data_IF_006412478262
#
_entry.id   IF_006412478262
#
_cell.length_a   1.000
_cell.length_b   1.000
_cell.length_c   1.000
_cell.angle_alpha   90.00
_cell.angle_beta   90.00
_cell.angle_gamma   90.00
#
_symmetry.space_group_name_H-M   'P 1'
#
loop_
_entity.id
_entity.type
_entity.pdbx_description
1 polymer ?
#
# COMPACT_ATOMS: atom_id res chain seq x y z
N UNK A 1 31.93 -7.10 -0.17
CA UNK A 1 31.45 -8.52 0.75
C UNK A 1 30.94 -9.60 -0.62
N UNK A 2 31.08 -10.46 -1.21
CA UNK A 2 30.72 -11.38 -1.74
C UNK A 2 29.54 -11.67 -1.90
N UNK A 3 28.98 -11.76 -2.65
CA UNK A 3 27.28 -12.44 -2.76
C UNK A 3 27.28 -14.09 -2.50
N UNK A 4 26.50 -14.64 -1.98
CA UNK A 4 25.62 -15.94 -1.88
C UNK A 4 25.56 -16.77 -3.42
N UNK A 5 25.37 -15.82 -4.47
CA UNK A 5 25.69 -16.14 -5.87
C UNK A 5 26.78 -16.23 -6.54
N UNK A 6 27.96 -16.64 -5.63
CA UNK A 6 29.42 -16.54 -6.52
C UNK A 6 30.05 -18.06 -6.67
N UNK A 7 28.91 -18.72 -7.03
CA UNK A 7 29.43 -19.88 -7.59
C UNK A 7 28.76 -19.96 -9.06
N UNK A 8 29.21 -21.42 -9.94
CA UNK A 8 29.45 -20.96 -11.15
C UNK A 8 28.00 -21.49 -11.63
N UNK A 9 27.26 -19.76 -12.75
CA UNK A 9 26.04 -19.62 -13.07
C UNK A 9 24.90 -20.38 -14.03
N UNK A 10 24.01 -20.75 -13.76
CA UNK A 10 23.25 -21.69 -14.93
C UNK A 10 22.25 -20.65 -15.94
N UNK A 11 21.88 -21.03 -16.70
CA UNK A 11 21.46 -20.38 -17.82
C UNK A 11 20.38 -19.46 -17.65
N UNK A 12 19.59 -19.73 -16.25
CA UNK A 12 18.46 -19.30 -15.64
C UNK A 12 19.22 -17.76 -15.08
N UNK A 13 20.49 -17.67 -14.91
CA UNK A 13 20.71 -16.64 -14.02
C UNK A 13 21.13 -15.89 -15.28
N UNK A 14 21.58 -16.08 -16.38
CA UNK A 14 21.70 -15.00 -17.18
C UNK A 14 20.72 -13.72 -17.70
N UNK A 15 19.65 -14.65 -18.06
CA UNK A 15 17.86 -14.02 -17.94
C UNK A 15 18.05 -12.62 -17.07
N UNK A 16 17.83 -13.36 -15.85
CA UNK A 16 18.12 -12.58 -13.99
C UNK A 16 19.09 -11.49 -14.18
N UNK A 17 20.14 -12.03 -13.96
CA UNK A 17 21.21 -10.88 -14.56
C UNK A 17 21.33 -9.63 -15.42
N UNK A 18 21.05 -10.15 -16.98
CA UNK A 18 21.03 -9.53 -17.87
C UNK A 18 19.38 -8.35 -17.47
N UNK A 19 18.67 -8.63 -16.86
CA UNK A 19 17.26 -7.85 -16.40
C UNK A 19 17.90 -6.44 -14.79
N UNK A 20 18.84 -6.92 -14.64
CA UNK A 20 19.41 -6.48 -13.10
C UNK A 20 20.49 -5.60 -14.04
N UNK A 21 21.40 -5.89 -14.74
CA UNK A 21 22.23 -5.44 -15.25
C UNK A 21 21.98 -4.08 -16.15
N UNK A 22 20.28 -4.45 -17.05
CA UNK A 22 20.14 -3.56 -17.74
C UNK A 22 18.99 -2.20 -17.30
N UNK A 23 18.06 -3.54 -16.59
CA UNK A 23 17.58 -2.18 -15.09
C UNK A 23 18.64 -1.35 -14.45
N UNK A 24 19.55 -1.65 -13.98
CA UNK A 24 20.81 -0.98 -13.29
C UNK A 24 21.26 -0.21 -14.46
N UNK A 25 21.95 -0.55 -15.37
CA UNK A 25 22.29 0.43 -16.05
C UNK A 25 21.16 1.75 -17.02
N UNK A 26 19.91 1.09 -17.30
CA UNK A 26 18.88 1.78 -17.95
C UNK A 26 18.09 3.51 -16.97
N UNK A 27 18.08 2.50 -15.58
CA UNK A 27 17.76 3.21 -14.24
C UNK A 27 19.26 4.36 -13.68
N UNK A 28 20.20 3.83 -14.14
CA UNK A 28 21.40 4.56 -13.35
C UNK A 28 21.55 5.86 -14.19
N UNK A 29 21.25 5.99 -15.84
CA UNK A 29 21.80 6.72 -16.69
C UNK A 29 20.35 7.53 -16.95
N UNK A 30 18.94 7.47 -16.72
CA UNK A 30 17.84 8.05 -16.87
C UNK A 30 17.21 8.27 -15.14
N UNK A 31 17.64 7.71 -14.71
CA UNK A 31 17.00 8.09 -13.05
C UNK A 31 16.88 9.32 -12.80
N UNK A 32 17.48 10.16 -12.93
CA UNK A 32 17.73 11.91 -12.64
C UNK A 32 15.89 12.40 -13.49
N UNK A 33 15.64 12.14 -14.84
CA UNK A 33 14.91 12.33 -15.59
C UNK A 33 13.55 11.36 -15.79
N UNK A 34 13.63 9.95 -14.82
CA UNK A 34 12.52 9.06 -14.79
C UNK A 34 12.20 10.11 -13.65
N UNK A 35 12.97 10.46 -12.44
CA UNK A 35 12.20 11.04 -11.34
C UNK A 35 12.12 12.78 -11.08
N UNK A 36 12.36 13.16 -12.52
CA UNK A 36 11.82 14.56 -12.59
C UNK A 36 10.26 14.74 -13.67
N UNK A 37 10.46 13.48 -14.52
CA UNK A 37 9.09 13.45 -15.33
C UNK A 37 8.10 12.68 -15.38
N UNK A 38 8.26 11.66 -14.54
CA UNK A 38 7.16 10.12 -14.17
C UNK A 38 6.34 10.83 -13.09
N UNK A 39 6.69 11.60 -11.79
CA UNK A 39 5.65 11.96 -10.70
C UNK A 39 4.93 13.04 -11.22
N UNK A 40 5.47 13.65 -12.12
CA UNK A 40 3.89 14.83 -13.13
C UNK A 40 3.54 14.49 -13.82
N UNK A 41 4.03 13.66 -14.50
CA UNK A 41 3.34 12.84 -15.76
C UNK A 41 2.34 11.85 -15.70
N UNK A 42 2.60 11.67 -14.48
CA UNK A 42 1.55 10.26 -13.92
C UNK A 42 0.40 10.52 -12.73
N UNK A 43 0.73 12.08 -12.16
CA UNK A 43 -0.48 12.82 -11.15
C UNK A 43 -1.66 13.26 -12.21
N UNK A 44 -0.81 13.84 -13.10
CA UNK A 44 -1.40 14.81 -14.34
C UNK A 44 -2.38 14.19 -14.77
N UNK A 45 -2.42 12.42 -15.19
CA UNK A 45 -2.82 11.65 -15.62
C UNK A 45 -4.28 11.36 -14.73
N UNK A 46 -3.81 10.46 -13.60
CA UNK A 46 -4.44 10.45 -12.66
C UNK A 46 -5.56 11.71 -12.27
N UNK A 47 -5.24 12.87 -12.38
CA UNK A 47 -6.30 13.99 -11.90
C UNK A 47 -7.32 14.44 -13.36
N UNK A 48 -6.22 13.89 -14.71
CA UNK A 48 -7.29 14.40 -15.82
C UNK A 48 -8.30 12.65 -15.68
N UNK A 49 -7.97 11.78 -15.28
CA UNK A 49 -9.14 10.71 -15.24
C UNK A 49 -10.24 11.26 -13.83
N UNK A 50 -9.41 11.80 -12.93
CA UNK A 50 -10.56 12.59 -12.20
C UNK A 50 -11.37 13.30 -12.35
N UNK A 51 -11.04 14.75 -13.48
CA UNK A 51 -12.02 15.25 -13.76
C UNK A 51 -13.06 14.93 -15.56
N UNK A 52 -12.06 13.62 -15.78
CA UNK A 52 -13.30 13.08 -16.50
C UNK A 52 -14.34 12.22 -16.02
N UNK A 53 -14.25 11.71 -14.96
CA UNK A 53 -15.07 10.74 -14.16
C UNK A 53 -16.01 11.79 -13.42
N UNK A 54 -16.06 13.02 -12.78
CA UNK A 54 -16.71 13.92 -12.45
C UNK A 54 -17.11 14.78 -13.46
N UNK A 55 -17.22 14.80 -15.08
CA UNK A 55 -17.57 15.54 -15.82
C UNK A 55 -17.31 16.98 -15.60
N UNK A 56 -15.82 17.29 -15.34
CA UNK A 56 -15.53 18.96 -14.96
C UNK A 56 -14.25 18.91 -15.04
N UNK A 57 -14.35 19.89 -15.94
CA UNK A 57 -12.60 20.57 -15.61
C UNK A 57 -12.72 21.96 -15.17
N UNK A 58 -11.51 22.22 -14.23
CA UNK A 58 -11.67 23.62 -13.52
C UNK A 58 -11.07 24.62 -14.47
N UNK A 59 -10.98 25.83 -14.85
CA UNK A 59 -10.45 26.50 -15.08
C UNK A 59 -9.22 26.87 -13.87
N UNK A 60 -7.89 26.22 -14.95
CA UNK A 60 -6.69 26.08 -14.15
C UNK A 60 -5.70 28.03 -14.17
N UNK A 61 -5.29 28.07 -12.84
CA UNK A 61 -4.31 29.15 -12.74
C UNK A 61 -3.35 28.15 -13.06
N UNK A 62 -2.05 28.60 -13.43
CA UNK A 62 -1.03 27.70 -13.68
C UNK A 62 -0.24 27.23 -12.49
N UNK A 63 0.00 28.57 -11.30
CA UNK A 63 0.61 28.33 -10.16
C UNK A 63 -0.40 27.33 -9.45
N UNK A 64 -1.91 27.14 -9.49
CA UNK A 64 -2.68 26.26 -8.36
C UNK A 64 -2.68 25.10 -9.01
N UNK A 65 -2.24 24.89 -10.02
CA UNK A 65 -2.13 23.75 -10.58
C UNK A 65 -0.84 22.65 -10.55
N UNK A 66 0.44 23.83 -10.68
CA UNK A 66 1.69 22.91 -9.97
C UNK A 66 1.68 22.61 -8.57
N UNK A 67 1.03 23.50 -7.60
CA UNK A 67 1.00 23.45 -6.36
C UNK A 67 0.16 21.91 -6.03
N UNK A 68 -0.71 21.71 -6.68
CA UNK A 68 -1.74 20.63 -6.67
C UNK A 68 -1.08 19.30 -7.28
N UNK A 69 -0.15 19.03 -8.36
CA UNK A 69 0.84 18.16 -8.69
C UNK A 69 2.01 17.66 -7.65
N UNK A 70 2.48 19.04 -7.26
CA UNK A 70 3.42 18.52 -5.92
C UNK A 70 2.76 18.40 -5.15
N UNK A 71 1.97 18.54 -4.12
CA UNK A 71 1.20 17.38 -3.77
C UNK A 71 0.86 15.92 -4.10
N UNK A 72 0.41 16.19 -5.49
CA UNK A 72 0.26 14.72 -6.32
C UNK A 72 1.43 13.70 -5.47
N UNK A 73 2.31 14.42 -6.21
CA UNK A 73 4.01 13.53 -6.08
C UNK A 73 3.76 13.29 -5.29
N UNK A 74 3.90 14.49 -3.61
CA UNK A 74 4.60 13.86 -2.15
C UNK A 74 3.00 13.09 -1.90
N UNK A 75 1.88 13.12 -1.61
CA UNK A 75 1.05 11.72 -1.34
C UNK A 75 1.21 10.35 -2.28
N UNK A 76 2.05 10.50 -3.55
CA UNK A 76 1.67 9.42 -4.30
C UNK A 76 3.13 8.81 -3.65
N UNK A 77 4.53 9.67 -3.46
CA UNK A 77 5.56 8.96 -2.81
C UNK A 77 5.25 8.54 -1.18
N UNK A 78 4.43 9.25 -0.90
CA UNK A 78 4.08 8.80 0.62
C UNK A 78 3.37 6.99 0.58
N UNK A 79 2.51 7.25 -0.52
CA UNK A 79 1.52 5.88 -0.42
C UNK A 79 2.71 4.81 -1.35
N UNK A 80 2.85 4.89 -2.64
CA UNK A 80 3.69 4.14 -2.50
C UNK A 80 5.52 3.52 -1.85
N UNK A 81 5.71 4.56 -1.38
CA UNK A 81 6.24 4.24 -0.22
C UNK A 81 6.91 3.66 1.05
N UNK A 82 5.06 4.07 1.60
CA UNK A 82 4.68 2.67 2.36
C UNK A 82 4.69 1.54 2.10
N UNK A 83 4.12 1.32 0.81
CA UNK A 83 3.70 0.05 0.46
C UNK A 83 5.49 -0.75 -0.11
N UNK A 84 6.35 -0.16 0.03
CA UNK A 84 7.58 -0.62 -0.58
C UNK A 84 8.37 -0.53 0.72
N UNK A 85 8.08 0.35 1.62
CA UNK A 85 8.67 -0.16 3.27
C UNK A 85 7.90 -1.33 3.49
N UNK A 86 6.78 -1.75 3.86
CA UNK A 86 6.24 -2.77 3.67
C UNK A 86 6.49 -4.01 4.00
N UNK A 87 7.01 -3.95 2.25
CA UNK A 87 7.83 -5.32 1.34
C UNK A 87 9.14 -5.51 1.52
N UNK A 88 9.99 -4.37 1.69
CA UNK A 88 11.27 -4.29 2.00
C UNK A 88 11.54 -4.65 3.24
N UNK A 89 11.25 -3.76 4.05
CA UNK A 89 12.14 -3.74 5.60
C UNK A 89 11.83 -4.89 6.46
N UNK A 90 10.63 -5.73 6.58
CA UNK A 90 10.79 -6.98 6.67
C UNK A 90 11.63 -8.10 6.33
N UNK A 91 11.78 -8.42 5.49
CA UNK A 91 12.73 -9.07 4.79
C UNK A 91 14.27 -8.32 5.26
N UNK A 92 14.17 -7.18 4.90
CA UNK A 92 15.74 -6.86 4.95
C UNK A 92 16.22 -7.17 6.69
N UNK A 93 15.23 -6.80 7.51
CA UNK A 93 15.44 -6.82 9.25
C UNK A 93 15.56 -8.38 9.68
N UNK A 94 15.33 -9.52 9.26
CA UNK A 94 15.29 -10.21 9.42
C UNK A 94 16.37 -11.27 8.57
N UNK A 95 16.36 -10.64 7.34
CA UNK A 95 17.75 -11.85 6.90
C UNK A 95 18.62 -11.08 7.56
N UNK A 96 19.32 -9.66 7.57
CA UNK A 96 20.27 -8.81 8.46
C UNK A 96 20.72 -9.43 9.70
N UNK A 97 19.65 -9.11 10.28
CA UNK A 97 19.35 -9.29 11.96
C UNK A 97 19.67 -11.06 12.42
N UNK A 98 19.04 -11.71 11.55
CA UNK A 98 19.43 -13.53 11.62
C UNK A 98 20.05 -13.85 10.84
N UNK A 99 19.74 -14.41 9.82
CA UNK A 99 20.13 -15.17 8.52
C UNK A 99 21.70 -14.90 8.49
N UNK A 100 22.01 -13.40 8.14
CA UNK A 100 23.37 -13.30 7.81
C UNK A 100 24.38 -13.24 8.82
N UNK A 101 23.95 -13.64 9.92
CA UNK A 101 24.94 -13.34 11.17
C UNK A 101 25.57 -14.44 10.97
N UNK A 102 27.18 -14.38 11.46
CA UNK A 102 28.12 -15.50 11.17
C UNK A 102 27.65 -17.15 11.46
N UNK A 103 28.01 -17.20 13.00
CA UNK A 103 27.38 -18.54 13.54
C UNK A 103 26.28 -19.31 13.15
N UNK A 104 25.32 -18.34 12.76
CA UNK A 104 23.57 -18.83 11.62
C UNK A 104 24.09 -19.37 10.54
N UNK A 105 24.80 -18.63 9.56
CA UNK A 105 25.17 -18.57 8.20
C UNK A 105 26.16 -19.95 7.89
N UNK A 106 27.12 -19.88 9.04
CA UNK A 106 28.09 -21.12 8.95
C UNK A 106 27.07 -22.30 9.29
N UNK A 107 26.39 -22.03 10.25
CA UNK A 107 25.75 -23.91 10.55
C UNK A 107 24.52 -23.92 9.34
N UNK A 108 23.91 -23.46 8.87
CA UNK A 108 22.91 -23.29 7.83
C UNK A 108 23.61 -23.33 6.62
N UNK A 109 24.55 -23.73 6.53
CA UNK A 109 25.66 -23.55 5.41
C UNK A 109 26.46 -25.27 5.25
N UNK A 110 26.78 -25.76 6.68
CA UNK A 110 26.62 -26.86 7.25
C UNK A 110 25.43 -27.77 6.97
N UNK A 111 24.17 -27.62 7.39
CA UNK A 111 23.60 -28.35 7.18
C UNK A 111 22.53 -28.58 5.71
N UNK A 112 22.83 -27.64 4.79
CA UNK A 112 22.77 -27.50 3.39
C UNK A 112 23.52 -28.48 2.74
N UNK A 113 22.95 -29.44 1.68
CA UNK A 113 23.12 -30.24 0.91
C UNK A 113 24.37 -29.42 0.36
N UNK A 114 25.81 -30.42 -0.26
CA UNK A 114 27.17 -29.67 -0.96
C UNK A 114 26.60 -29.11 -2.34
N UNK A 115 25.84 -30.12 -3.16
CA UNK A 115 25.40 -29.64 -4.30
C UNK A 115 24.01 -30.53 -4.89
N UNK A 116 23.09 -30.30 -5.80
CA UNK A 116 21.77 -31.14 -6.13
C UNK A 116 20.49 -30.62 -5.96
N UNK A 117 19.31 -30.87 -6.18
CA UNK A 117 17.85 -30.74 -6.24
C UNK A 117 17.83 -30.72 -4.23
N UNK A 118 17.93 -31.15 -3.86
CA UNK A 118 17.81 -31.27 -2.18
C UNK A 118 18.15 -29.78 -1.64
N UNK A 119 19.50 -29.20 -2.26
CA UNK A 119 19.80 -27.94 -1.64
C UNK A 119 18.91 -26.78 -1.95
N UNK A 120 18.54 -26.78 -2.86
CA UNK A 120 17.06 -26.02 -3.54
C UNK A 120 15.56 -25.64 -2.14
N UNK A 121 15.51 -27.58 -2.33
CA UNK A 121 14.42 -27.88 -1.84
C UNK A 121 14.63 -27.65 0.01
N UNK A 122 15.71 -27.64 0.73
CA UNK A 122 16.09 -26.90 1.82
C UNK A 122 15.98 -25.64 2.36
N UNK A 123 16.82 -24.93 0.98
CA UNK A 123 16.48 -23.56 1.11
C UNK A 123 15.64 -22.35 1.27
N UNK A 124 14.53 -23.39 0.35
CA UNK A 124 13.11 -22.72 -0.20
C UNK A 124 12.21 -23.50 1.42
N UNK A 125 13.00 -24.63 2.01
CA UNK A 125 11.97 -24.99 3.25
C UNK A 125 12.23 -24.04 4.79
N UNK A 126 13.69 -23.60 4.41
CA UNK A 126 14.08 -22.61 5.12
C UNK A 126 13.72 -21.08 5.32
N UNK A 127 13.35 -20.73 3.94
CA UNK A 127 12.75 -19.52 3.68
C UNK A 127 11.24 -19.52 4.17
N UNK A 128 10.76 -20.66 3.85
CA UNK A 128 8.84 -21.17 4.05
C UNK A 128 8.91 -20.61 5.51
N UNK A 129 9.94 -21.35 6.52
CA UNK A 129 9.91 -21.53 7.92
C UNK A 129 10.24 -20.12 8.74
N UNK A 130 11.46 -19.56 8.00
CA UNK A 130 11.62 -18.17 8.05
C UNK A 130 10.67 -16.57 8.01
N UNK A 131 10.25 -17.37 6.64
CA UNK A 131 9.44 -15.68 6.48
C UNK A 131 7.86 -16.07 6.27
N UNK A 132 7.84 -17.20 4.99
CA UNK A 132 5.79 -17.28 5.17
C UNK A 132 5.21 -18.23 6.19
N UNK A 133 5.64 -18.80 6.85
CA UNK A 133 4.80 -19.63 7.93
C UNK A 133 4.71 -18.44 9.34
N UNK A 134 5.48 -17.43 9.49
CA UNK A 134 5.23 -16.97 10.30
C UNK A 134 4.25 -15.49 10.05
N UNK A 135 4.40 -14.81 8.44
CA UNK A 135 3.64 -14.02 7.81
C UNK A 135 1.82 -14.26 7.45
N UNK A 136 1.86 -15.64 7.55
CA UNK A 136 1.14 -16.26 7.23
C UNK A 136 -0.34 -16.22 8.14
N UNK A 137 0.33 -17.28 9.48
CA UNK A 137 -0.13 -17.31 10.71
C UNK A 137 -0.32 -15.97 11.18
N UNK A 138 -0.16 -14.71 11.40
CA UNK A 138 0.20 -13.44 11.82
C UNK A 138 -1.53 -12.95 11.06
N UNK A 139 -1.33 -13.01 9.68
CA UNK A 139 -2.20 -12.49 8.59
C UNK A 139 -3.43 -13.24 9.22
N UNK A 140 -3.63 -15.01 9.53
CA UNK A 140 -4.52 -15.50 9.62
C UNK A 140 -5.24 -15.42 10.83
N UNK A 141 -4.20 -15.26 11.93
CA UNK A 141 -4.95 -14.52 13.35
C UNK A 141 -5.54 -13.33 13.45
N UNK A 142 -4.80 -12.19 12.68
CA UNK A 142 -5.53 -11.41 12.65
C UNK A 142 -6.55 -11.07 11.88
N UNK A 143 -6.43 -11.59 10.97
CA UNK A 143 -7.98 -11.52 10.11
C UNK A 143 -9.13 -12.04 10.78
N UNK A 144 -8.88 -13.76 11.58
CA UNK A 144 -10.06 -14.31 12.49
C UNK A 144 -10.54 -13.86 13.35
N UNK A 145 -9.54 -13.20 14.10
CA UNK A 145 -10.00 -12.02 15.29
C UNK A 145 -10.82 -10.56 15.01
N UNK A 146 -10.24 -10.01 13.80
CA UNK A 146 -11.16 -9.13 13.23
C UNK A 146 -12.94 -9.39 12.85
N UNK A 147 -12.60 -10.33 12.44
CA UNK A 147 -13.98 -10.98 11.48
C UNK A 147 -14.85 -11.77 12.01
N UNK A 148 -14.54 -12.85 12.83
CA UNK A 148 -15.16 -13.88 13.70
C UNK A 148 -15.19 -13.42 15.44
N UNK A 149 -14.08 -13.02 15.74
CA UNK A 149 -14.32 -13.25 17.36
C UNK A 149 -14.60 -12.18 17.96
N UNK A 150 -14.06 -11.15 18.84
CA UNK A 150 -13.84 -9.66 18.79
C UNK A 150 -13.25 -8.55 18.23
N UNK A 151 -13.53 -7.51 17.66
CA UNK A 151 -12.42 -6.37 17.21
C UNK A 151 -11.90 -5.96 18.52
N UNK A 152 -12.47 -5.73 19.81
CA UNK A 152 -11.78 -5.31 20.73
C UNK A 152 -10.42 -6.06 21.26
N UNK A 153 -10.13 -7.53 20.83
CA UNK A 153 -9.03 -8.15 21.34
C UNK A 153 -8.26 -8.10 20.09
N UNK A 154 -8.67 -7.26 19.53
CA UNK A 154 -7.70 -7.25 18.20
C UNK A 154 -6.35 -6.65 18.58
N UNK A 155 -6.09 -5.61 19.18
CA UNK A 155 -4.80 -5.44 19.72
C UNK A 155 -4.21 -5.67 20.84
N UNK A 156 -4.83 -6.62 21.11
CA UNK A 156 -4.12 -7.31 22.29
C UNK A 156 -3.61 -8.85 21.78
N UNK A 157 -4.12 -9.23 20.58
CA UNK A 157 -3.76 -10.73 20.04
C UNK A 157 -2.88 -10.14 18.47
N UNK A 158 -2.70 -8.57 17.97
CA UNK A 158 -1.56 -8.15 17.12
C UNK A 158 -0.46 -7.90 17.80
N UNK A 159 -0.26 -8.43 19.13
CA UNK A 159 1.12 -7.76 19.54
C UNK A 159 1.47 -9.35 20.32
N UNK A 160 0.29 -9.99 21.14
CA UNK A 160 1.05 -11.92 21.60
C UNK A 160 1.41 -12.64 20.35
N UNK A 161 0.18 -12.27 19.58
CA UNK A 161 0.20 -13.87 18.61
C UNK A 161 1.54 -13.46 17.86
N UNK A 162 2.48 -12.49 17.26
CA UNK A 162 3.74 -12.70 16.99
C UNK A 162 4.74 -12.89 17.52
N UNK A 163 4.70 -13.12 19.10
CA UNK A 163 5.83 -13.37 19.74
C UNK A 163 5.36 -15.29 19.93
N UNK A 164 4.34 -15.66 19.61
CA UNK A 164 3.77 -17.36 19.87
C UNK A 164 4.27 -17.57 18.41
N UNK A 165 3.97 -16.74 17.68
CA UNK A 165 4.20 -17.39 16.10
C UNK A 165 5.74 -17.86 15.94
N UNK A 166 6.12 -16.41 15.83
CA UNK A 166 8.09 -16.72 16.06
C UNK A 166 8.35 -17.40 16.91
N UNK A 167 7.91 -17.59 18.14
CA UNK A 167 8.79 -18.79 19.10
C UNK A 167 9.02 -19.98 17.86
N UNK A 168 7.33 -20.63 17.93
CA UNK A 168 7.26 -21.87 17.46
C UNK A 168 8.08 -22.29 16.08
N UNK A 169 7.97 -20.89 15.34
CA UNK A 169 8.90 -20.98 13.73
C UNK A 169 10.29 -21.61 14.40
N UNK A 170 10.74 -20.09 15.61
CA UNK A 170 12.02 -20.47 15.79
C UNK A 170 12.75 -21.32 16.44
N UNK A 171 11.61 -22.33 17.35
CA UNK A 171 11.86 -23.84 17.53
C UNK A 171 12.19 -24.59 16.43
N UNK A 172 11.29 -24.96 15.47
CA UNK A 172 11.11 -25.67 14.37
C UNK A 172 12.52 -25.40 13.08
N UNK A 173 12.88 -24.13 13.18
CA UNK A 173 14.16 -23.69 12.27
C UNK A 173 15.16 -24.48 13.44
N UNK A 174 15.04 -23.79 14.30
CA UNK A 174 16.17 -24.14 15.21
C UNK A 174 16.73 -26.52 15.08
N UNK A 175 15.41 -26.81 15.29
CA UNK A 175 15.49 -28.07 15.36
C UNK A 175 15.78 -29.06 13.94
N UNK A 176 15.05 -28.25 13.19
CA UNK A 176 15.44 -28.97 11.34
C UNK A 176 16.86 -28.24 10.98
N UNK A 177 17.58 -27.58 11.42
CA UNK A 177 18.51 -26.95 11.22
C UNK A 177 19.77 -27.11 11.82
N UNK A 178 19.74 -27.63 12.85
CA UNK A 178 20.61 -28.14 13.89
C UNK A 178 21.45 -26.78 14.78
N UNK A 179 21.11 -25.67 14.88
CA UNK A 179 20.79 -24.19 15.00
C UNK A 179 21.44 -23.97 16.55
N UNK A 180 22.66 -23.35 17.15
CA UNK A 180 23.39 -23.24 18.14
C UNK A 180 21.95 -23.05 19.39
N UNK A 181 22.19 -23.32 20.46
CA UNK A 181 21.70 -23.22 21.14
C UNK A 181 21.16 -21.49 21.77
N UNK A 182 19.71 -21.43 21.81
CA UNK A 182 19.45 -19.90 21.67
C UNK A 182 19.16 -19.37 20.69
N UNK A 183 19.51 -19.63 19.58
CA UNK A 183 18.96 -19.54 18.08
C UNK A 183 17.52 -18.98 18.23
N UNK A 184 16.55 -19.84 18.72
CA UNK A 184 14.98 -19.18 18.54
C UNK A 184 14.45 -17.78 19.24
N UNK A 185 15.35 -17.93 20.38
CA UNK A 185 15.38 -16.77 21.22
C UNK A 185 15.75 -15.18 20.21
N UNK A 186 16.59 -15.44 19.69
CA UNK A 186 17.47 -14.25 18.70
C UNK A 186 16.47 -14.11 17.49
N UNK A 187 16.00 -15.44 16.92
CA UNK A 187 15.01 -15.31 15.78
C UNK A 187 13.75 -14.61 16.45
N UNK A 188 13.14 -14.57 17.69
CA UNK A 188 11.81 -14.11 17.84
C UNK A 188 12.46 -12.68 18.56
N UNK A 189 13.47 -11.95 18.63
CA UNK A 189 13.60 -10.83 19.09
C UNK A 189 14.15 -10.08 17.77
N UNK A 190 14.10 -10.50 16.51
CA UNK A 190 14.48 -10.14 15.13
C UNK A 190 13.18 -10.01 14.50
N UNK A 191 12.40 -11.12 14.49
CA UNK A 191 11.34 -11.39 13.62
C UNK A 191 9.81 -10.91 14.24
N UNK A 192 9.98 -10.73 15.66
CA UNK A 192 8.70 -9.85 16.11
C UNK A 192 8.63 -8.54 15.31
N UNK A 193 8.79 -7.86 15.35
CA UNK A 193 8.97 -6.67 14.86
C UNK A 193 8.15 -6.64 13.12
N UNK A 194 9.09 -7.44 12.27
CA UNK A 194 8.76 -7.57 11.40
C UNK A 194 7.48 -8.32 10.77
N UNK A 195 7.26 -9.63 12.04
CA UNK A 195 5.87 -10.03 11.96
C UNK A 195 5.02 -9.42 11.88
N UNK A 196 4.73 -8.40 12.84
CA UNK A 196 3.94 -7.59 13.40
C UNK A 196 3.59 -6.39 12.28
N UNK A 197 4.64 -6.28 11.35
CA UNK A 197 4.53 -4.90 10.36
C UNK A 197 3.71 -5.88 9.50
N UNK A 198 3.71 -7.18 8.59
CA UNK A 198 3.11 -7.87 8.11
C UNK A 198 2.15 -7.79 8.48
N UNK A 199 1.55 -8.10 9.65
CA UNK A 199 0.32 -8.54 10.32
C UNK A 199 -0.47 -7.49 9.64
N UNK A 200 0.31 -6.06 10.81
CA UNK A 200 -0.82 -4.61 10.10
C UNK A 200 -1.09 -4.69 8.28
N UNK A 201 0.12 -4.80 7.83
CA UNK A 201 0.00 -4.74 6.39
C UNK A 201 -1.46 -5.71 5.78
N UNK A 202 -1.24 -7.03 6.25
CA UNK A 202 -2.53 -7.69 6.06
C UNK A 202 -3.67 -7.31 6.39
N UNK A 203 -3.86 -6.75 7.29
CA UNK A 203 -5.17 -6.20 7.87
C UNK A 203 -5.51 -5.01 7.36
N UNK A 204 -4.19 -3.71 7.03
CA UNK A 204 -4.83 -3.01 6.59
C UNK A 204 -5.49 -3.33 4.52
N UNK A 205 -4.64 -3.67 3.73
CA UNK A 205 -5.26 -4.42 2.98
C UNK A 205 -6.61 -4.89 2.87
N UNK A 206 -6.86 -5.59 3.51
CA UNK A 206 -8.37 -6.60 3.92
C UNK A 206 -9.02 -5.41 3.76
N UNK A 207 -8.75 -4.23 5.38
CA UNK A 207 -10.11 -3.42 5.31
C UNK A 207 -10.00 -2.40 4.29
N UNK A 208 -9.40 -2.42 2.88
CA UNK A 208 -9.50 -1.55 1.54
C UNK A 208 -10.36 -2.54 0.81
N UNK A 209 -10.04 -4.12 0.76
CA UNK A 209 -10.89 -4.80 0.55
C UNK A 209 -12.16 -5.24 0.77
N UNK A 210 -12.12 -5.14 2.03
CA UNK A 210 -13.91 -5.59 2.25
C UNK A 210 -14.92 -4.42 2.12
N UNK A 211 -14.83 -3.56 1.75
CA UNK A 211 -16.36 -2.48 1.12
C UNK A 211 -16.76 -3.47 -0.46
N UNK A 212 -15.90 -4.00 -0.95
CA UNK A 212 -15.76 -4.03 -2.42
C UNK A 212 -16.40 -5.57 -2.35
N UNK A 213 -16.08 -6.46 -1.56
CA UNK A 213 -15.97 -8.09 -1.33
C UNK A 213 -17.84 -8.12 -0.48
N UNK A 214 -18.12 -6.98 0.40
CA UNK A 214 -18.92 -7.30 1.03
C UNK A 214 -20.75 -7.27 0.33
N UNK A 215 -20.82 -7.09 -0.89
CA UNK A 215 -21.75 -7.33 -1.49
C UNK A 215 -21.92 -8.75 -2.71
N UNK A 216 -20.62 -9.52 -2.06
CA UNK A 216 -20.56 -10.68 -2.62
C UNK A 216 -21.47 -11.94 -2.02
N UNK A 217 -21.72 -12.55 -2.57
CA UNK A 217 -22.10 -13.37 -2.33
C UNK A 217 -21.08 -14.55 -1.19
N UNK A 218 -22.50 -15.10 0.11
CA UNK A 218 -21.43 -15.48 1.56
C UNK A 218 -19.85 -16.04 1.29
N UNK A 219 -20.04 -17.62 0.46
CA UNK A 219 -19.23 -18.54 -0.37
C UNK A 219 -17.98 -17.18 -0.42
N UNK A 220 -18.26 -16.88 -1.86
CA UNK A 220 -16.56 -15.90 -2.29
C UNK A 220 -16.71 -15.53 -1.48
N UNK A 221 -17.69 -14.31 -0.46
CA UNK A 221 -16.49 -13.39 0.19
C UNK A 221 -16.22 -14.13 0.92
N UNK A 222 -16.39 -15.75 2.03
CA UNK A 222 -15.35 -15.84 2.73
C UNK A 222 -14.27 -16.62 2.15
N UNK A 223 -14.29 -17.04 1.27
CA UNK A 223 -13.09 -17.66 0.01
C UNK A 223 -12.37 -16.38 -0.39
N UNK A 224 -12.46 -15.29 -0.58
CA UNK A 224 -11.30 -14.06 -1.02
C UNK A 224 -10.66 -13.97 0.30
N UNK A 225 -11.91 -13.35 1.63
CA UNK A 225 -11.12 -12.97 2.90
C UNK A 225 -10.01 -14.25 3.31
N UNK A 226 -10.21 -15.12 2.82
CA UNK A 226 -9.16 -15.90 3.09
C UNK A 226 -7.96 -16.40 2.30
N UNK A 227 -7.94 -16.46 1.21
CA UNK A 227 -7.47 -16.19 0.20
C UNK A 227 -6.53 -15.60 0.38
N UNK A 228 -7.18 -14.06 0.37
CA UNK A 228 -6.19 -12.77 0.65
C UNK A 228 -4.95 -12.80 1.20
N UNK A 229 -4.96 -12.89 2.41
CA UNK A 229 -3.88 -12.94 3.29
C UNK A 229 -3.18 -14.41 2.95
N UNK A 230 -3.32 -15.41 2.30
CA UNK A 230 -2.25 -15.97 1.68
C UNK A 230 -1.64 -15.43 0.76
N UNK A 231 -2.28 -14.83 -0.32
CA UNK A 231 -1.79 -13.90 -1.23
C UNK A 231 -0.27 -13.22 -0.74
N UNK A 232 -0.71 -12.07 0.05
CA UNK A 232 -0.16 -10.81 0.49
C UNK A 232 0.88 -11.32 0.91
N UNK A 233 0.92 -13.04 2.38
CA UNK A 233 2.03 -13.20 2.61
C UNK A 233 2.89 -13.77 1.87
N UNK A 234 2.30 -14.96 0.43
CA UNK A 234 3.35 -15.66 -0.51
C UNK A 234 4.41 -14.20 -1.06
N UNK A 235 3.49 -13.01 -1.81
CA UNK A 235 4.32 -11.92 -2.22
C UNK A 235 4.97 -11.23 -0.78
N UNK A 236 4.64 -10.78 0.06
CA UNK A 236 6.34 -10.26 1.27
C UNK A 236 6.92 -11.30 1.27
N UNK A 237 6.65 -12.81 1.55
CA UNK A 237 7.45 -13.63 1.18
C UNK A 237 8.22 -13.64 -0.02
N UNK A 238 8.12 -13.72 -1.28
CA UNK A 238 9.22 -13.38 -2.07
C UNK A 238 9.50 -12.46 -1.92
N UNK A 239 9.13 -11.12 -1.99
CA UNK A 239 10.37 -9.79 -1.70
C UNK A 239 10.99 -10.18 -0.58
N UNK A 240 10.97 -10.90 0.51
CA UNK A 240 11.80 -11.41 1.41
C UNK A 240 12.87 -12.24 1.32
N UNK A 241 12.49 -13.13 0.55
CA UNK A 241 13.48 -14.36 0.18
C UNK A 241 14.59 -13.90 -1.05
N UNK A 242 13.96 -12.96 -1.47
CA UNK A 242 15.17 -12.20 -2.94
C UNK A 242 16.19 -11.30 -2.47
N UNK A 243 16.52 -10.78 -0.82
CA UNK A 243 17.78 -10.53 -0.12
C UNK A 243 18.75 -11.40 -0.60
N UNK A 244 18.57 -12.99 -0.26
CA UNK A 244 19.79 -13.81 -0.74
C UNK A 244 20.50 -13.30 -1.64
N UNK A 245 19.57 -12.96 -2.92
CA UNK A 245 20.04 -12.79 -4.94
C UNK A 245 20.26 -11.15 -3.96
N UNK A 246 20.42 -10.53 -3.04
CA UNK A 246 20.82 -9.21 -3.04
C UNK A 246 20.33 -8.30 -3.17
N UNK A 247 20.39 -7.12 -2.18
CA UNK A 247 19.89 -5.61 -1.61
C UNK A 247 19.57 -5.11 -2.78
N UNK A 248 20.01 -4.83 -4.01
CA UNK A 248 19.73 -4.19 -5.48
C UNK A 248 18.21 -5.07 -5.86
N UNK A 249 18.58 -6.36 -6.22
CA UNK A 249 17.78 -7.06 -6.66
C UNK A 249 16.24 -7.37 -5.60
N UNK A 250 16.07 -7.01 -4.41
CA UNK A 250 15.26 -7.10 -3.29
C UNK A 250 14.77 -5.22 -3.67
N UNK A 251 15.62 -4.38 -3.62
CA UNK A 251 14.74 -2.74 -4.25
C UNK A 251 13.85 -3.29 -5.31
N UNK A 252 14.34 -3.51 -6.84
CA UNK A 252 13.69 -3.56 -7.33
C UNK A 252 12.47 -4.49 -7.53
N UNK A 253 12.52 -5.45 -6.98
CA UNK A 253 11.11 -6.50 -7.13
C UNK A 253 10.50 -6.11 -5.72
N UNK A 254 10.58 -5.39 -4.51
CA UNK A 254 10.06 -4.65 -3.54
C UNK A 254 9.13 -3.63 -4.41
N UNK A 255 9.61 -2.90 -5.32
CA UNK A 255 9.16 -1.84 -5.67
C UNK A 255 7.98 -2.24 -6.71
N UNK A 256 8.50 -3.09 -8.03
CA UNK A 256 7.60 -4.05 -8.23
C UNK A 256 6.17 -4.09 -7.49
N UNK A 257 6.31 -5.12 -6.91
CA UNK A 257 4.65 -5.70 -6.21
C UNK A 257 4.68 -4.23 -5.46
N UNK A 258 4.90 -3.44 -5.14
CA UNK A 258 4.21 -2.56 -4.05
C UNK A 258 3.70 -1.44 -5.23
N UNK A 259 4.15 -1.45 -6.67
CA UNK A 259 3.63 -0.46 -7.83
C UNK A 259 2.18 -1.39 -8.10
N UNK A 260 2.44 -2.52 -7.90
CA UNK A 260 1.49 -3.78 -8.62
C UNK A 260 0.10 -3.70 -7.52
N UNK A 261 0.92 -3.81 -6.11
CA UNK A 261 -0.57 -3.69 -5.05
C UNK A 261 -0.89 -2.24 -4.88
N UNK A 262 -0.38 -1.70 -5.22
CA UNK A 262 -0.93 -0.04 -4.91
C UNK A 262 -1.72 0.27 -5.98
N UNK A 263 -1.95 -0.13 -7.23
CA UNK A 263 -2.48 -0.48 -8.47
C UNK A 263 -3.64 -0.97 -8.23
N UNK A 264 -3.58 -2.28 -7.78
CA UNK A 264 -4.92 -3.37 -7.79
C UNK A 264 -5.69 -3.06 -6.19
N UNK A 265 -5.07 -2.15 -5.07
CA UNK A 265 -6.14 -2.27 -4.68
C UNK A 265 -6.97 -0.86 -4.89
N UNK A 266 -6.41 -0.26 -5.84
CA UNK A 266 -7.39 1.02 -6.05
C UNK A 266 -7.01 2.61 -5.42
N UNK A 267 -5.76 2.46 -4.69
CA UNK A 267 -5.31 3.13 -3.63
C UNK A 267 -4.93 4.34 -4.85
N UNK A 268 -4.21 4.00 -6.09
CA UNK A 268 -3.75 4.86 -7.47
C UNK A 268 -5.25 5.99 -7.97
N UNK A 269 -6.32 4.77 -8.14
CA UNK A 269 -7.50 5.49 -8.42
C UNK A 269 -8.33 6.54 -7.12
N UNK A 270 -8.13 6.25 -6.20
CA UNK A 270 -8.40 7.69 -5.15
C UNK A 270 -7.89 8.16 -4.86
N UNK A 271 -6.70 8.30 -5.01
CA UNK A 271 -5.39 9.00 -4.48
C UNK A 271 -6.15 10.50 -5.14
N UNK A 272 -6.64 11.29 -5.87
CA UNK A 272 -7.08 12.03 -6.55
C UNK A 272 -8.12 12.38 -5.60
N UNK A 273 -9.18 11.87 -5.31
CA UNK A 273 -10.19 12.16 -4.63
C UNK A 273 -9.99 12.07 -2.76
N UNK A 274 -8.59 11.54 -2.39
CA UNK A 274 -8.25 11.43 -1.39
C UNK A 274 -7.68 13.55 -1.07
N UNK A 275 -6.52 13.50 -1.85
CA UNK A 275 -6.13 15.02 -2.01
C UNK A 275 -7.23 16.13 -2.03
N UNK A 276 -8.02 16.00 -2.90
CA UNK A 276 -8.84 17.19 -2.99
C UNK A 276 -10.02 17.13 -1.51
N UNK A 277 -9.96 16.22 -1.07
CA UNK A 277 -10.95 15.95 0.40
C UNK A 277 -9.61 16.52 1.47
N UNK A 278 -8.34 16.20 1.68
CA UNK A 278 -7.29 16.84 3.04
C UNK A 278 -6.83 17.87 2.01
N UNK A 279 -6.75 18.37 1.08
CA UNK A 279 -6.60 19.38 0.99
C UNK A 279 -7.57 20.82 1.39
N UNK A 280 -8.55 20.13 1.52
CA UNK A 280 -10.16 20.99 1.81
C UNK A 280 -10.48 21.76 0.74
N UNK A 281 -10.43 21.29 -1.16
CA UNK A 281 -10.44 21.65 -2.32
C UNK A 281 -11.80 21.16 -2.64
N UNK A 282 -12.34 19.80 -2.13
CA UNK A 282 -13.81 18.94 -2.79
C UNK A 282 -13.81 18.41 -1.83
N UNK A 283 -14.60 17.20 -2.74
CA UNK A 283 -15.13 15.90 -1.78
C UNK A 283 -15.86 15.75 -0.56
N UNK A 284 -16.43 16.74 0.16
CA UNK A 284 -16.97 17.13 0.90
C UNK A 284 -17.88 17.40 1.48
N UNK A 285 -18.80 17.00 2.17
CA UNK A 285 -20.32 17.41 2.28
C UNK A 285 -20.07 18.44 3.12
N UNK A 286 -20.55 19.46 2.78
CA UNK A 286 -20.60 20.70 3.60
C UNK A 286 -22.16 20.69 4.30
N UNK A 287 -22.03 21.37 5.17
CA UNK A 287 -23.51 21.56 6.57
C UNK A 287 -24.31 22.65 5.42
N UNK A 288 -23.89 23.64 5.23
CA UNK A 288 -24.60 24.86 4.68
C UNK A 288 -23.64 25.29 3.77
N UNK A 289 -24.52 25.93 2.56
CA UNK A 289 -23.48 26.98 1.89
C UNK A 289 -24.64 28.25 1.70
N UNK A 290 -24.19 29.44 2.19
CA UNK A 290 -25.06 30.68 2.13
C UNK A 290 -24.70 30.80 0.99
N UNK A 291 -25.82 30.86 -0.51
CA UNK A 291 -25.28 32.22 -1.54
C UNK A 291 -25.68 33.08 -1.51
N UNK A 292 -25.34 34.40 -2.11
CA UNK A 292 -25.54 35.53 -1.52
C UNK A 292 -27.19 36.00 -2.74
N UNK A 293 -27.34 37.24 -1.93
CA UNK A 293 -29.18 37.26 -1.85
C UNK A 293 -29.37 37.91 -3.25
N UNK A 294 -27.94 38.38 -3.58
CA UNK A 294 -27.97 39.10 -5.14
C UNK A 294 -28.08 38.16 -6.27
N UNK A 295 -27.61 36.23 -5.56
CA UNK A 295 -27.92 35.68 -6.87
C UNK A 295 -29.00 35.06 -6.99
N UNK A 296 -29.88 34.83 -5.76
CA UNK A 296 -31.33 34.27 -5.68
C UNK A 296 -32.16 34.74 -5.91
N UNK A 297 -32.45 36.40 -6.12
CA UNK A 297 -33.02 37.25 -6.61
C UNK A 297 -33.28 37.00 -8.39
N UNK A 298 -31.98 36.48 -9.27
CA UNK A 298 -32.05 36.45 -10.30
C UNK A 298 -32.67 34.98 -10.54
N UNK A 299 -33.51 34.73 -11.66
CA UNK A 299 -34.51 33.90 -11.84
C UNK A 299 -33.58 32.36 -12.38
N UNK A 300 -32.07 32.26 -12.12
CA UNK A 300 -31.39 30.96 -11.82
C UNK A 300 -31.62 29.86 -10.88
N UNK A 301 -32.31 30.78 -9.36
CA UNK A 301 -33.23 29.72 -8.38
C UNK A 301 -33.80 28.74 -9.23
N UNK A 302 -34.47 28.66 -9.66
CA UNK A 302 -35.34 27.34 -10.81
C UNK A 302 -34.23 25.76 -10.75
N UNK A 303 -33.04 25.96 -10.91
CA UNK A 303 -32.49 25.08 -10.84
C UNK A 303 -31.62 24.18 -9.71
N UNK A 304 -31.63 25.23 -8.34
CA UNK A 304 -31.08 24.42 -7.36
C UNK A 304 -32.27 24.55 -6.23
N UNK A 305 -32.55 23.59 -5.27
CA UNK A 305 -33.42 23.28 -4.24
C UNK A 305 -32.80 24.22 -3.81
N UNK A 306 -33.22 25.35 -3.47
CA UNK A 306 -32.71 26.22 -1.73
C UNK A 306 -34.02 26.45 -1.01
N UNK A 307 -33.57 26.70 -0.04
CA UNK A 307 -34.64 27.25 1.15
C UNK A 307 -34.79 28.49 0.94
N UNK A 308 -35.88 29.08 1.32
CA UNK A 308 -36.70 30.66 1.32
C UNK A 308 -35.57 31.44 1.83
N UNK A 309 -34.48 31.20 2.68
CA UNK A 309 -32.95 31.87 2.63
C UNK A 309 -31.96 31.80 2.05
N UNK A 310 -31.90 31.14 1.00
CA UNK A 310 -30.90 31.05 0.30
C UNK A 310 -29.91 30.51 0.51
N UNK A 311 -30.28 29.14 1.46
CA UNK A 311 -29.53 28.16 1.73
C UNK A 311 -29.08 27.02 1.14
N UNK A 312 -28.24 26.39 0.75
CA UNK A 312 -28.15 24.96 0.62
C UNK A 312 -27.59 24.18 1.69
N UNK A 313 -28.43 22.96 2.21
CA UNK A 313 -28.24 22.24 3.37
C UNK A 313 -27.81 21.32 2.51
N UNK A 314 -26.78 20.42 3.78
CA UNK A 314 -26.08 18.80 3.16
C UNK A 314 -25.63 18.49 1.78
N UNK A 315 -24.95 19.29 1.06
CA UNK A 315 -24.52 19.51 -0.29
C UNK A 315 -23.44 18.68 -0.62
N UNK A 316 -23.20 17.66 -1.19
CA UNK A 316 -21.55 17.25 -1.52
C UNK A 316 -20.97 18.51 -2.45
N UNK A 317 -19.81 18.99 -2.21
CA UNK A 317 -18.97 20.10 -3.00
C UNK A 317 -18.10 19.15 -3.54
N UNK A 318 -17.60 18.73 -4.69
CA UNK A 318 -17.14 18.28 -5.59
C UNK A 318 -15.52 18.88 -5.75
N UNK A 319 -15.53 20.47 -5.50
CA UNK A 319 -14.74 21.04 -6.22
C UNK A 319 -14.85 22.33 -5.63
N UNK A 320 -14.26 23.11 -5.30
CA UNK A 320 -13.79 24.66 -4.26
C UNK A 320 -12.93 25.68 -4.54
N UNK A 321 -12.29 25.47 -5.51
CA UNK A 321 -11.25 26.32 -6.14
C UNK A 321 -10.94 26.60 -7.90
N UNK A 322 -10.89 28.36 -7.64
CA UNK A 322 -10.50 28.79 -8.88
C UNK A 322 -11.86 29.80 -9.01
N UNK A 323 -12.94 30.25 -9.74
CA UNK A 323 -13.69 30.82 -10.29
C UNK A 323 -14.94 30.32 -10.02
N UNK A 324 -15.30 28.76 -10.01
CA UNK A 324 -16.09 28.13 -9.77
C UNK A 324 -16.58 27.39 -8.62
N UNK A 325 -17.51 26.93 -7.87
CA UNK A 325 -17.85 25.96 -7.24
C UNK A 325 -18.13 24.88 -8.42
N UNK A 326 -18.14 23.18 -7.73
CA UNK A 326 -18.92 22.54 -8.37
C UNK A 326 -19.47 21.67 -6.79
N UNK A 327 -21.18 21.89 -7.79
CA UNK A 327 -21.57 20.76 -6.23
C UNK A 327 -22.55 19.56 -6.62
N UNK A 328 -22.45 18.50 -6.25
CA UNK A 328 -22.97 17.52 -7.12
C UNK A 328 -24.41 17.53 -6.07
N UNK A 329 -25.59 17.82 -6.78
CA UNK A 329 -27.24 17.59 -5.94
C UNK A 329 -27.82 16.17 -5.64
N UNK A 330 -28.13 16.23 -4.91
CA UNK A 330 -29.26 14.94 -4.68
C UNK A 330 -29.64 14.13 -5.94
N UNK A 331 -30.19 14.62 -6.89
CA UNK A 331 -30.12 13.67 -8.25
C UNK A 331 -29.42 13.16 -8.76
N UNK A 332 -27.80 13.37 -8.31
CA UNK A 332 -26.79 12.83 -8.76
C UNK A 332 -26.16 14.09 -10.27
N UNK A 333 -27.11 15.00 -10.45
CA UNK A 333 -26.21 16.07 -11.54
C UNK A 333 -25.51 16.84 -10.60
N UNK A 334 -24.61 17.51 -11.64
CA UNK A 334 -23.40 18.24 -10.94
C UNK A 334 -23.94 19.24 -11.30
N UNK A 335 -23.92 20.67 -10.70
CA UNK A 335 -23.92 22.17 -10.38
C UNK A 335 -22.63 22.88 -10.51
N UNK A 336 -22.92 24.05 -11.39
CA UNK A 336 -21.14 25.18 -11.20
C UNK A 336 -22.35 26.43 -11.16
N UNK A 337 -21.42 26.85 -9.60
CA UNK A 337 -22.18 28.38 -9.11
C UNK A 337 -20.82 28.95 -9.27
N UNK A 338 -20.79 30.33 -9.33
CA UNK A 338 -19.65 31.27 -9.46
C UNK A 338 -19.35 31.44 -8.05
N UNK A 339 -18.11 31.35 -7.81
CA UNK A 339 -17.18 32.09 -6.32
C UNK A 339 -17.94 33.27 -5.87
N UNK A 340 -18.23 34.11 -6.58
CA UNK A 340 -18.69 35.55 -6.14
C UNK A 340 -19.95 35.53 -6.00
N UNK A 341 -21.06 34.14 -6.19
CA UNK A 341 -22.26 33.61 -5.13
C UNK A 341 -22.40 32.97 -4.12
N UNK A 342 -21.07 32.65 -3.33
CA UNK A 342 -20.71 31.93 -2.01
C UNK A 342 -20.62 32.97 -0.93
N UNK A 343 -21.12 33.16 -0.03
CA UNK A 343 -21.27 34.43 0.89
C UNK A 343 -20.63 33.67 1.75
N UNK A 344 -20.97 32.68 2.55
CA UNK A 344 -20.01 31.93 3.44
C UNK A 344 -20.14 29.89 2.89
N UNK A 345 -19.31 29.61 3.62
CA UNK A 345 -19.60 28.14 3.84
C UNK A 345 -19.22 27.28 4.83
N UNK A 346 -20.08 26.28 5.44
CA UNK A 346 -19.90 25.85 6.97
C UNK A 346 -19.75 24.63 6.39
N UNK A 347 -18.45 23.81 7.04
CA UNK A 347 -18.25 22.50 6.92
C UNK A 347 -18.19 22.12 8.34
N UNK A 348 -18.93 20.92 8.66
CA UNK A 348 -18.57 19.62 9.01
C UNK A 348 -17.85 19.84 10.20
N UNK A 349 -17.54 19.76 11.47
CA UNK A 349 -16.25 19.87 12.69
C UNK A 349 -15.73 18.40 12.45
#
# INVERSE_FOLDING_TARGET
>A
MPRWTDQPATDTDAVFDFILKFSGTFLRRHASLLAKVLPPTLGFGMFLAYFARNHFYPSFDLFQFSSLLLAAACLGFLTIGAFFAALFLPGAWVYYGFINTAAIKEDIIYALPYRGEGRFRKLMLLMALVFFVPYLLIGLSDAIILFFVDPELFLGVSLLAPVLITLVAGVVVQWLFALPSFSFLKFVWQAYVPVMVVGYFIVWMLGKAYPLVNEWPLLTKWATLCVAPLAIAFVVTMTSMIFIAGWKAAMMFSLFFALFLAGYSGVLTTLPETMVKTLGLGNYQAKAIVLDTSYCAKEQARVLPTDDQCVLKDVQVVWSLGEAFVLRLADGSTARLPASAIRALVKPQ
#
